data_IF_647121035900
#
_entry.id   IF_647121035900
#
_cell.length_a   1.000
_cell.length_b   1.000
_cell.length_c   1.000
_cell.angle_alpha   90.00
_cell.angle_beta   90.00
_cell.angle_gamma   90.00
#
_symmetry.space_group_name_H-M   'P 1'
#
loop_
_entity.id
_entity.type
_entity.pdbx_description
1 polymer ?
#
# COMPACT_ATOMS: atom_id res chain seq x y z
N UNK A 1 -13.03 32.36 -12.36
CA UNK A 1 -13.85 31.35 -11.64
C UNK A 1 -12.84 31.54 -10.29
N UNK A 2 -13.93 31.91 -9.29
CA UNK A 2 -12.96 31.86 -7.80
C UNK A 2 -12.08 30.37 -7.50
N UNK A 3 -10.96 29.89 -6.87
CA UNK A 3 -10.28 28.92 -6.58
C UNK A 3 -11.60 28.18 -5.87
N UNK A 4 -12.76 28.36 -4.60
CA UNK A 4 -13.29 28.08 -3.91
C UNK A 4 -14.30 27.21 -4.55
N UNK A 5 -14.63 28.07 -6.08
CA UNK A 5 -15.71 27.29 -7.01
C UNK A 5 -15.39 26.11 -7.73
N UNK A 6 -13.87 25.79 -7.72
CA UNK A 6 -13.44 24.55 -8.78
C UNK A 6 -13.96 23.70 -7.86
N UNK A 7 -13.55 22.50 -8.89
CA UNK A 7 -14.17 21.36 -8.18
C UNK A 7 -13.00 20.67 -7.69
N UNK A 8 -12.59 19.64 -7.08
CA UNK A 8 -12.04 18.64 -5.73
C UNK A 8 -11.60 17.30 -7.27
N UNK A 9 -10.56 17.17 -7.51
CA UNK A 9 -10.38 16.53 -8.30
C UNK A 9 -9.92 14.81 -7.29
N UNK A 10 -10.60 13.79 -7.75
CA UNK A 10 -10.11 12.02 -7.12
C UNK A 10 -9.50 11.62 -8.42
N UNK A 11 -8.27 11.17 -8.21
CA UNK A 11 -7.58 10.14 -9.53
C UNK A 11 -8.25 8.51 -9.03
N UNK A 12 -8.66 8.05 -9.69
CA UNK A 12 -9.04 6.42 -9.60
C UNK A 12 -10.12 6.47 -8.72
N UNK A 13 -10.98 5.61 -9.38
CA UNK A 13 -12.13 5.13 -8.97
C UNK A 13 -12.63 3.80 -8.52
N UNK A 14 -10.95 3.56 -7.37
CA UNK A 14 -11.17 2.33 -6.56
C UNK A 14 -12.09 2.64 -5.49
N UNK A 15 -12.28 1.69 -4.42
CA UNK A 15 -12.79 1.95 -2.72
C UNK A 15 -12.81 3.16 -1.97
N UNK A 16 -11.38 3.60 -2.29
CA UNK A 16 -10.77 4.82 -1.26
C UNK A 16 -10.83 6.21 -2.08
N UNK A 17 -11.02 5.71 -3.31
CA UNK A 17 -11.41 6.94 -4.35
C UNK A 17 -12.91 7.25 -4.44
N UNK A 18 -13.47 6.30 -4.80
CA UNK A 18 -15.04 6.13 -4.28
C UNK A 18 -15.88 6.88 -2.73
N UNK A 19 -15.11 6.83 -1.84
CA UNK A 19 -15.55 6.89 -0.41
C UNK A 19 -15.06 7.96 -0.43
N UNK A 20 -13.93 8.84 -1.27
CA UNK A 20 -13.34 10.16 -1.02
C UNK A 20 -14.45 10.92 -1.87
N UNK A 21 -15.17 10.47 -2.95
CA UNK A 21 -16.07 11.20 -3.72
C UNK A 21 -17.94 11.25 -2.53
N UNK A 22 -17.99 10.21 -1.91
CA UNK A 22 -18.91 10.24 -1.29
C UNK A 22 -18.55 11.17 0.32
N UNK A 23 -17.67 11.34 0.20
CA UNK A 23 -17.30 12.19 2.00
C UNK A 23 -17.36 13.83 1.19
N UNK A 24 -16.79 14.33 0.28
CA UNK A 24 -16.90 15.23 -0.52
C UNK A 24 -18.85 15.80 -1.25
N UNK A 25 -19.29 14.57 -1.52
CA UNK A 25 -20.74 14.93 -1.62
C UNK A 25 -21.63 15.61 -0.66
N UNK A 26 -21.28 14.40 0.68
CA UNK A 26 -21.58 14.41 2.13
C UNK A 26 -21.42 15.97 2.11
N UNK A 27 -20.47 16.87 2.04
CA UNK A 27 -20.16 17.92 2.35
C UNK A 27 -20.45 19.13 1.27
N UNK A 28 -21.48 18.97 0.45
CA UNK A 28 -21.15 19.83 -0.68
C UNK A 28 -20.64 19.95 -1.43
N UNK A 29 -19.43 19.73 -1.39
CA UNK A 29 -18.00 20.14 -2.33
C UNK A 29 -18.21 18.99 -3.23
N UNK A 30 -18.09 19.61 -4.57
CA UNK A 30 -18.55 18.98 -5.83
C UNK A 30 -16.54 18.07 -6.50
N UNK A 31 -17.35 16.83 -6.01
CA UNK A 31 -15.80 16.09 -6.70
C UNK A 31 -15.83 16.07 -8.18
N UNK A 32 -14.74 16.05 -9.12
CA UNK A 32 -14.38 15.16 -10.47
C UNK A 32 -14.05 14.30 -10.10
N UNK A 33 -14.23 12.40 -10.57
CA UNK A 33 -13.48 11.57 -10.28
C UNK A 33 -12.66 11.03 -12.06
N UNK A 34 -11.75 10.72 -12.20
CA UNK A 34 -10.79 9.96 -13.26
C UNK A 34 -10.30 8.60 -13.23
N UNK A 35 -11.02 7.72 -13.86
CA UNK A 35 -10.48 6.34 -14.09
C UNK A 35 -9.91 6.25 -14.96
N UNK A 36 -8.82 5.53 -14.91
CA UNK A 36 -8.50 5.25 -16.47
C UNK A 36 -9.30 4.11 -17.25
N UNK A 37 -9.23 2.98 -16.00
CA UNK A 37 -10.10 1.97 -16.75
C UNK A 37 -11.84 2.17 -17.12
N UNK A 38 -12.00 1.22 -17.65
CA UNK A 38 -13.70 1.09 -18.25
C UNK A 38 -14.70 0.53 -17.28
N UNK A 39 -14.27 0.65 -16.03
CA UNK A 39 -15.25 0.50 -14.74
C UNK A 39 -14.49 0.87 -13.57
N UNK A 40 -15.03 1.33 -12.66
CA UNK A 40 -15.26 1.65 -11.14
C UNK A 40 -14.33 0.51 -10.84
N UNK A 41 -12.87 0.35 -10.10
CA UNK A 41 -12.24 -0.44 -9.24
C UNK A 41 -11.77 -1.67 -10.39
N UNK A 42 -11.47 -1.24 -11.88
CA UNK A 42 -10.23 -1.92 -12.60
C UNK A 42 -9.49 -2.73 -12.46
N UNK A 43 -9.00 -2.26 -11.40
CA UNK A 43 -7.85 -2.80 -11.10
C UNK A 43 -8.15 -4.36 -10.15
N UNK A 44 -9.17 -4.19 -9.04
CA UNK A 44 -9.74 -5.30 -8.37
C UNK A 44 -10.47 -6.44 -9.59
N UNK A 45 -10.84 -6.17 -10.50
CA UNK A 45 -11.31 -7.09 -11.39
C UNK A 45 -10.22 -7.96 -11.84
N UNK A 46 -8.65 -7.53 -11.84
CA UNK A 46 -7.52 -8.20 -12.16
C UNK A 46 -7.57 -9.27 -11.19
N UNK A 47 -7.88 -9.00 -10.18
CA UNK A 47 -7.40 -10.12 -8.86
C UNK A 47 -8.97 -10.31 -8.38
N UNK A 48 -10.06 -10.89 -9.20
CA UNK A 48 -11.26 -10.41 -8.38
C UNK A 48 -11.54 -12.00 -7.63
N UNK A 49 -10.82 -13.09 -8.07
CA UNK A 49 -11.12 -14.35 -7.79
C UNK A 49 -9.82 -14.50 -6.61
N UNK A 50 -9.05 -13.54 -5.60
CA UNK A 50 -8.65 -13.49 -4.67
C UNK A 50 -9.76 -13.43 -3.35
N UNK A 51 -9.40 -13.74 -2.35
CA UNK A 51 -10.40 -13.75 -1.28
C UNK A 51 -8.95 -13.01 -0.33
N UNK A 52 -10.07 -11.88 0.61
CA UNK A 52 -9.45 -11.03 1.34
C UNK A 52 -9.54 -11.29 2.53
N UNK A 53 -8.19 -10.88 3.21
CA UNK A 53 -8.24 -11.01 4.81
C UNK A 53 -8.78 -10.25 5.66
N UNK A 54 -10.09 -9.62 5.35
CA UNK A 54 -10.76 -8.19 5.92
C UNK A 54 -12.14 -8.98 5.94
N UNK A 55 -13.37 -9.22 7.02
CA UNK A 55 -14.09 -9.04 6.67
C UNK A 55 -14.75 -8.19 5.94
N UNK A 56 -16.00 -7.81 5.71
CA UNK A 56 -17.02 -6.65 4.93
C UNK A 56 -16.91 -5.80 6.11
N UNK A 57 -17.46 -5.99 7.28
CA UNK A 57 -17.06 -4.47 8.06
C UNK A 57 -16.18 -3.56 7.97
N UNK A 58 -14.97 -4.21 7.71
CA UNK A 58 -13.63 -3.50 7.32
C UNK A 58 -13.51 -3.03 5.90
N UNK A 59 -14.51 -3.70 5.19
CA UNK A 59 -14.19 -3.22 3.74
C UNK A 59 -15.40 -2.50 2.97
N UNK A 60 -16.44 -1.73 4.09
CA UNK A 60 -17.19 -0.86 3.23
C UNK A 60 -17.46 0.71 4.22
N UNK A 61 -16.88 1.81 3.39
CA UNK A 61 -17.08 2.72 4.32
C UNK A 61 -18.40 3.41 4.54
N UNK A 62 -18.44 4.01 5.84
CA UNK A 62 -19.58 4.42 6.60
C UNK A 62 -20.40 5.85 5.53
N UNK A 63 -19.82 6.37 5.14
CA UNK A 63 -20.80 7.40 4.14
C UNK A 63 -20.72 6.72 2.96
N UNK A 64 -19.87 6.24 2.24
CA UNK A 64 -20.43 5.66 0.86
C UNK A 64 -21.55 4.79 1.40
N UNK A 65 -21.51 3.99 2.19
CA UNK A 65 -22.60 2.95 2.48
C UNK A 65 -24.15 3.77 2.89
N UNK A 66 -23.92 4.88 3.56
CA UNK A 66 -25.33 5.66 3.64
C UNK A 66 -25.96 5.84 2.06
N UNK A 67 -24.99 6.48 1.37
CA UNK A 67 -25.18 6.68 -0.18
C UNK A 67 -25.81 5.45 -0.77
N UNK A 68 -24.91 4.64 -0.44
CA UNK A 68 -25.79 3.18 -1.27
C UNK A 68 -27.41 2.53 -0.50
N UNK A 69 -27.25 2.59 1.02
CA UNK A 69 -28.70 2.64 1.45
C UNK A 69 -29.87 3.61 0.88
N UNK A 70 -29.50 4.50 0.21
CA UNK A 70 -30.45 5.67 -0.34
C UNK A 70 -30.96 4.95 -1.69
N UNK A 71 -30.56 3.97 -2.22
CA UNK A 71 -30.83 3.10 -3.42
C UNK A 71 -31.53 1.73 -3.24
N UNK A 72 -31.78 1.20 -2.06
CA UNK A 72 -32.32 0.15 -1.56
C UNK A 72 -31.67 -0.83 -1.49
N UNK A 73 -29.76 -0.76 -1.68
CA UNK A 73 -28.93 -1.52 -1.32
C UNK A 73 -28.82 -2.24 -0.20
N UNK A 74 -28.43 -3.15 -0.02
CA UNK A 74 -28.63 -4.48 1.31
C UNK A 74 -26.95 -4.64 1.32
N UNK A 75 -26.69 -4.28 2.77
CA UNK A 75 -24.87 -4.50 3.23
C UNK A 75 -24.96 -6.28 2.97
N UNK A 76 -23.46 -6.75 2.74
CA UNK A 76 -23.37 -8.22 3.17
C UNK A 76 -23.12 -8.02 4.28
N UNK A 77 -23.11 -9.23 4.75
CA UNK A 77 -22.96 -9.91 6.33
C UNK A 77 -22.04 -9.23 6.77
N UNK A 78 -21.73 -8.41 7.68
CA UNK A 78 -20.59 -8.26 8.26
C UNK A 78 -19.07 -9.44 8.54
N UNK A 79 -19.29 -10.24 9.07
CA UNK A 79 -18.56 -11.05 9.66
C UNK A 79 -18.15 -12.27 8.57
N UNK A 80 -18.13 -12.22 6.99
CA UNK A 80 -17.99 -12.60 6.01
C UNK A 80 -16.88 -12.11 5.38
N UNK A 81 -15.71 -13.10 4.56
CA UNK A 81 -14.53 -12.67 4.08
C UNK A 81 -14.96 -12.25 2.63
N UNK A 82 -15.08 -11.32 1.57
CA UNK A 82 -15.39 -10.90 0.20
C UNK A 82 -14.13 -11.89 -0.31
N UNK A 83 -14.19 -12.10 -1.59
CA UNK A 83 -13.45 -12.21 -3.02
C UNK A 83 -13.29 -10.89 -3.38
N UNK A 84 -12.13 -10.34 -4.17
CA UNK A 84 -11.93 -9.09 -4.70
C UNK A 84 -13.31 -8.96 -6.02
N UNK A 85 -13.87 -9.81 -6.38
CA UNK A 85 -15.20 -10.08 -7.56
C UNK A 85 -16.65 -9.78 -6.52
N UNK A 86 -16.64 -9.88 -5.78
CA UNK A 86 -17.57 -9.75 -4.66
C UNK A 86 -17.74 -8.77 -3.85
N UNK A 87 -16.35 -7.86 -3.39
CA UNK A 87 -15.91 -6.34 -3.28
C UNK A 87 -16.41 -5.95 -4.46
N UNK A 88 -16.42 -5.65 -5.92
CA UNK A 88 -16.24 -5.14 -7.15
C UNK A 88 -18.02 -4.92 -6.96
N UNK A 89 -18.55 -6.67 -7.13
CA UNK A 89 -19.92 -6.59 -7.75
C UNK A 89 -21.07 -5.76 -6.54
N UNK A 90 -20.22 -5.91 -5.29
CA UNK A 90 -21.80 -5.74 -4.34
C UNK A 90 -21.46 -4.44 -3.66
N UNK A 91 -20.34 -4.02 -4.05
CA UNK A 91 -19.84 -2.78 -3.03
C UNK A 91 -19.44 -1.65 -4.30
N UNK A 92 -18.53 -2.23 -4.82
CA UNK A 92 -17.94 -0.73 -5.53
C UNK A 92 -18.52 -0.56 -7.10
N UNK A 93 -19.36 -1.22 -8.00
CA UNK A 93 -19.31 -1.30 -8.81
C UNK A 93 -21.05 -0.55 -8.83
N UNK A 94 -21.82 -0.84 -7.41
CA UNK A 94 -23.09 -0.11 -7.01
C UNK A 94 -23.24 1.59 -6.54
N UNK A 95 -22.07 1.85 -5.83
CA UNK A 95 -21.45 2.87 -5.33
C UNK A 95 -21.32 3.83 -6.37
N UNK A 96 -20.64 3.16 -7.51
CA UNK A 96 -20.19 4.20 -8.84
C UNK A 96 -20.92 4.31 -9.67
N UNK A 97 -22.23 3.55 -9.21
CA UNK A 97 -23.75 3.60 -10.51
C UNK A 97 -24.77 4.45 -9.77
N UNK A 98 -24.50 4.82 -8.54
CA UNK A 98 -25.36 5.87 -7.52
C UNK A 98 -25.38 7.05 -8.87
N UNK A 99 -26.43 7.46 -9.21
CA UNK A 99 -26.48 8.93 -9.62
C UNK A 99 -25.46 9.97 -9.63
N UNK A 100 -25.38 10.84 -8.27
CA UNK A 100 -24.90 11.97 -7.78
C UNK A 100 -23.39 11.33 -7.70
N UNK A 101 -22.84 9.96 -7.73
CA UNK A 101 -21.71 9.93 -7.76
C UNK A 101 -21.21 9.35 -9.47
N UNK A 102 -21.90 8.90 -10.46
CA UNK A 102 -22.08 8.45 -11.95
C UNK A 102 -21.76 9.75 -12.60
N UNK A 103 -22.66 10.60 -12.14
CA UNK A 103 -22.33 12.34 -12.68
C UNK A 103 -21.01 12.73 -12.72
N UNK A 104 -20.64 12.71 -11.61
CA UNK A 104 -18.87 13.28 -11.79
C UNK A 104 -17.78 12.14 -12.18
N UNK A 105 -18.34 11.08 -12.07
CA UNK A 105 -17.60 9.69 -12.83
C UNK A 105 -17.10 10.09 -13.98
N UNK A 106 -15.97 9.62 -14.66
CA UNK A 106 -15.49 9.88 -15.93
C UNK A 106 -14.18 8.90 -16.14
N UNK A 107 -14.66 7.30 -16.43
CA UNK A 107 -14.04 6.14 -16.78
C UNK A 107 -13.22 6.63 -18.32
N UNK A 108 -12.32 5.52 -18.35
CA UNK A 108 -11.34 5.41 -19.59
C UNK A 108 -10.65 6.69 -19.83
N UNK A 109 -10.38 7.57 -18.71
CA UNK A 109 -10.20 8.75 -18.53
C UNK A 109 -8.80 8.84 -17.48
N UNK A 110 -7.77 8.70 -18.31
CA UNK A 110 -6.30 8.54 -17.51
C UNK A 110 -6.02 9.98 -16.94
N UNK A 111 -5.56 10.37 -15.89
CA UNK A 111 -5.09 11.83 -16.28
C UNK A 111 -3.46 11.62 -15.99
N UNK A 112 -2.59 11.98 -16.90
CA UNK A 112 -0.97 12.19 -17.38
C UNK A 112 -0.08 12.97 -16.32
N UNK A 113 -0.64 14.31 -15.78
CA UNK A 113 -0.26 15.13 -15.27
C UNK A 113 -0.99 16.05 -14.31
N UNK A 114 -0.67 16.55 -13.02
CA UNK A 114 -1.35 17.22 -12.00
C UNK A 114 0.53 18.49 -12.04
N UNK A 115 -0.55 19.54 -12.28
CA UNK A 115 0.91 21.30 -11.86
C UNK A 115 0.28 21.86 -11.11
N UNK A 116 0.57 23.18 -11.11
CA UNK A 116 -0.07 24.42 -10.73
C UNK A 116 0.20 25.26 -11.39
N UNK A 117 -1.11 25.59 -12.08
CA UNK A 117 -1.60 26.32 -13.38
C UNK A 117 -0.85 27.60 -13.17
N UNK A 118 0.15 27.91 -14.27
CA UNK A 118 1.06 28.77 -14.82
C UNK A 118 2.08 29.26 -13.51
N UNK A 119 1.85 28.21 -12.68
CA UNK A 119 3.48 28.63 -11.50
C UNK A 119 4.24 27.49 -11.81
N UNK A 120 5.61 27.50 -12.34
CA UNK A 120 6.73 27.02 -12.34
C UNK A 120 7.30 26.19 -10.48
N UNK A 121 7.25 25.54 -10.77
CA UNK A 121 8.15 24.47 -9.42
C UNK A 121 9.17 24.96 -8.68
N UNK A 122 9.95 26.16 -9.00
CA UNK A 122 11.02 26.07 -8.49
C UNK A 122 10.58 28.14 -8.10
N UNK A 123 9.56 28.40 -8.90
CA UNK A 123 8.56 29.85 -7.95
C UNK A 123 8.09 29.97 -7.18
N UNK A 124 7.68 30.94 -6.34
CA UNK A 124 7.34 30.96 -4.71
C UNK A 124 5.70 32.14 -5.12
N UNK A 125 6.21 33.13 -5.74
CA UNK A 125 5.06 34.04 -5.55
C UNK A 125 3.61 33.76 -6.65
N UNK A 126 3.16 33.59 -5.99
CA UNK A 126 1.47 33.15 -6.12
C UNK A 126 1.24 31.88 -6.49
N UNK A 127 2.35 31.15 -6.33
CA UNK A 127 1.89 29.44 -6.30
C UNK A 127 0.89 28.98 -4.88
N UNK A 128 0.92 29.17 -3.90
CA UNK A 128 -0.07 28.84 -2.90
C UNK A 128 -1.31 28.94 -3.46
N UNK A 129 -2.08 29.97 -4.18
CA UNK A 129 -3.39 30.73 -4.55
C UNK A 129 -3.74 30.21 -5.91
N UNK A 130 -2.60 29.20 -6.79
CA UNK A 130 -3.08 28.54 -8.19
C UNK A 130 -3.52 27.58 -7.87
N UNK A 131 -4.64 27.76 -8.77
CA UNK A 131 -5.33 26.56 -9.49
C UNK A 131 -4.23 25.32 -9.43
N UNK A 132 -4.81 24.10 -9.33
CA UNK A 132 -4.37 22.55 -9.73
C UNK A 132 -4.91 22.93 -11.08
N UNK A 133 -3.66 22.47 -12.49
CA UNK A 133 -4.39 22.27 -13.84
C UNK A 133 -4.07 20.44 -13.75
N UNK A 134 -4.94 19.89 -14.08
CA UNK A 134 -4.92 18.16 -14.22
C UNK A 134 -5.22 17.68 -15.85
N UNK A 135 -3.91 17.37 -16.20
CA UNK A 135 -4.29 17.15 -17.82
C UNK A 135 -4.29 15.96 -17.70
N UNK A 136 -5.87 15.20 -18.75
CA UNK A 136 -6.50 14.27 -18.90
C UNK A 136 -6.32 13.74 -20.32
N UNK A 137 -6.54 12.25 -20.53
CA UNK A 137 -6.47 11.43 -22.14
C UNK A 137 -7.99 10.77 -21.51
N UNK A 138 -8.94 11.29 -22.19
CA UNK A 138 -10.04 10.71 -22.48
C UNK A 138 -10.23 10.18 -23.54
N UNK A 139 -11.73 9.87 -23.80
CA UNK A 139 -12.34 8.82 -25.12
C UNK A 139 -12.08 10.49 -26.10
N UNK A 140 -11.95 11.57 -25.99
CA UNK A 140 -12.53 12.92 -27.01
C UNK A 140 -11.00 13.43 -27.07
N UNK A 141 -9.92 12.50 -26.42
CA UNK A 141 -8.42 13.40 -26.52
C UNK A 141 -7.97 13.63 -24.84
N UNK A 142 -6.88 14.70 -25.24
CA UNK A 142 -6.51 15.34 -24.06
C UNK A 142 -6.75 16.62 -24.10
N UNK A 143 -7.21 16.88 -22.55
CA UNK A 143 -7.64 18.27 -22.46
C UNK A 143 -7.21 18.75 -20.78
N UNK A 144 -7.02 20.03 -20.43
CA UNK A 144 -6.45 20.12 -18.97
C UNK A 144 -8.05 21.28 -18.17
N UNK A 145 -7.93 20.41 -17.02
CA UNK A 145 -9.17 20.76 -16.26
C UNK A 145 -8.51 21.32 -14.67
N UNK A 146 -8.90 22.72 -14.25
CA UNK A 146 -8.51 22.93 -13.28
C UNK A 146 -9.79 22.58 -12.06
N UNK A 147 -8.80 22.50 -11.02
CA UNK A 147 -8.77 21.98 -9.66
C UNK A 147 -8.53 23.43 -8.24
N UNK A 148 -9.46 22.74 -7.18
CA UNK A 148 -8.92 23.58 -6.11
C UNK A 148 -8.40 23.05 -4.98
N UNK A 149 -8.40 21.21 -5.64
CA UNK A 149 -7.50 20.18 -5.18
C UNK A 149 -7.68 18.96 -5.80
N UNK A 150 -6.73 18.31 -4.96
CA UNK A 150 -6.53 16.94 -5.51
C UNK A 150 -6.02 15.77 -4.64
N UNK A 151 -7.13 15.02 -5.00
CA UNK A 151 -6.67 13.57 -3.93
C UNK A 151 -6.15 12.28 -5.20
N UNK A 152 -5.03 12.22 -4.59
CA UNK A 152 -4.96 10.84 -5.79
C UNK A 152 -4.73 9.34 -4.82
N UNK A 153 -6.11 9.04 -5.54
CA UNK A 153 -6.29 7.69 -4.95
C UNK A 153 -5.93 6.22 -5.70
N UNK A 154 -4.89 6.71 -6.83
CA UNK A 154 -4.79 5.76 -7.75
C UNK A 154 -4.50 4.20 -7.22
N UNK A 155 -3.86 4.05 -6.50
CA UNK A 155 -3.11 2.99 -5.54
C UNK A 155 -1.96 2.94 -6.38
N UNK A 156 -1.25 1.44 -6.11
CA UNK A 156 0.19 0.67 -6.84
C UNK A 156 0.03 -0.57 -7.63
N UNK A 157 -1.27 -0.48 -7.80
CA UNK A 157 -1.21 -2.25 -8.18
C UNK A 157 -0.87 -2.07 -9.97
N UNK A 158 -1.14 -0.96 -11.03
CA UNK A 158 -0.95 -0.60 -11.83
C UNK A 158 1.27 -0.64 -12.03
N UNK A 159 2.12 -0.59 -10.86
CA UNK A 159 3.30 -0.14 -11.29
C UNK A 159 3.78 -1.26 -9.82
N UNK A 160 4.17 -2.54 -10.35
CA UNK A 160 5.10 -3.64 -9.75
C UNK A 160 6.08 -3.36 -9.27
N UNK A 161 6.81 -4.27 -8.31
CA UNK A 161 8.41 -4.18 -8.48
C UNK A 161 8.84 -5.20 -9.02
N UNK A 162 10.40 -4.77 -9.53
CA UNK A 162 10.72 -6.00 -10.63
C UNK A 162 10.97 -7.05 -9.38
N UNK A 163 11.29 -7.97 -10.69
CA UNK A 163 11.75 -9.20 -10.72
C UNK A 163 13.52 -9.48 -10.13
N UNK A 164 14.15 -8.55 -10.77
CA UNK A 164 15.14 -8.25 -10.57
C UNK A 164 15.92 -7.50 -9.00
N UNK A 165 16.82 -8.57 -8.36
CA UNK A 165 17.02 -8.03 -6.71
C UNK A 165 17.54 -6.48 -6.32
N UNK A 166 18.24 -6.03 -7.40
CA UNK A 166 18.53 -4.64 -7.57
C UNK A 166 17.48 -3.43 -7.42
N UNK A 167 16.21 -3.73 -7.53
CA UNK A 167 15.01 -3.27 -7.79
C UNK A 167 14.73 -2.19 -9.01
N UNK A 168 15.29 -2.97 -9.92
CA UNK A 168 15.38 -2.64 -11.62
C UNK A 168 14.77 -4.02 -12.17
N UNK A 169 14.60 -4.23 -13.65
CA UNK A 169 14.20 -4.84 -13.73
C UNK A 169 15.72 -6.40 -14.24
N UNK A 170 15.38 -7.43 -14.24
CA UNK A 170 16.83 -8.24 -14.04
C UNK A 170 17.32 -7.99 -15.86
N UNK A 171 18.60 -8.26 -15.91
CA UNK A 171 18.96 -8.63 -17.81
C UNK A 171 17.62 -9.70 -18.24
N UNK A 172 17.07 -9.26 -19.65
CA UNK A 172 16.71 -10.66 -20.02
C UNK A 172 15.06 -10.36 -19.69
N UNK A 173 14.62 -9.65 -18.37
CA UNK A 173 13.25 -9.92 -17.66
C UNK A 173 12.29 -9.06 -18.83
N UNK A 174 12.63 -7.93 -19.45
CA UNK A 174 11.63 -7.20 -20.09
C UNK A 174 11.27 -8.13 -21.78
N UNK A 175 12.28 -8.51 -22.17
CA UNK A 175 12.76 -9.27 -23.20
C UNK A 175 11.82 -10.17 -23.35
N UNK A 176 11.19 -11.25 -21.86
CA UNK A 176 10.77 -12.56 -21.60
C UNK A 176 9.20 -11.57 -21.29
N UNK A 177 9.20 -10.98 -21.41
CA UNK A 177 7.52 -10.25 -21.00
C UNK A 177 6.07 -11.24 -21.29
N UNK A 178 6.89 -12.37 -21.92
CA UNK A 178 5.50 -12.90 -22.96
C UNK A 178 5.27 -14.17 -21.90
N UNK A 179 6.24 -14.18 -20.90
CA UNK A 179 6.40 -15.32 -20.20
C UNK A 179 6.80 -15.21 -18.48
N UNK A 180 6.02 -13.72 -18.63
CA UNK A 180 6.27 -13.01 -17.00
C UNK A 180 4.89 -13.01 -16.58
N UNK A 181 4.46 -12.89 -15.84
CA UNK A 181 3.42 -12.26 -15.56
C UNK A 181 3.43 -11.82 -13.54
N UNK A 182 3.05 -10.03 -13.43
CA UNK A 182 3.26 -9.77 -12.42
C UNK A 182 1.73 -9.73 -11.87
N UNK A 183 2.20 -9.83 -10.57
CA UNK A 183 0.81 -9.79 -9.62
C UNK A 183 0.10 -11.35 -9.02
N UNK A 184 -1.36 -11.33 -9.34
CA UNK A 184 -1.81 -13.00 -8.42
C UNK A 184 -2.51 -13.01 -9.54
N UNK A 185 -1.97 -13.92 -10.87
CA UNK A 185 -2.79 -14.64 -11.96
C UNK A 185 -4.14 -15.77 -11.30
N UNK A 186 -4.99 -15.94 -11.69
CA UNK A 186 -5.86 -17.02 -11.72
C UNK A 186 -6.05 -18.21 -12.20
N UNK A 187 -4.63 -18.92 -11.80
CA UNK A 187 -3.83 -19.48 -12.63
C UNK A 187 -4.34 -21.47 -12.55
N UNK A 188 -5.85 -21.37 -11.48
CA UNK A 188 -6.55 -22.57 -11.61
C UNK A 188 -8.04 -22.05 -12.20
N UNK A 189 -7.90 -20.93 -12.12
CA UNK A 189 -9.59 -20.42 -12.79
C UNK A 189 -9.29 -20.08 -14.38
N UNK A 190 -9.32 -19.19 -14.65
CA UNK A 190 -9.59 -18.55 -16.22
C UNK A 190 -8.12 -18.58 -16.98
N UNK A 191 -7.31 -18.72 -16.05
CA UNK A 191 -6.02 -18.70 -16.74
C UNK A 191 -5.16 -19.65 -16.72
N UNK A 192 -5.99 -20.97 -16.55
CA UNK A 192 -5.26 -22.48 -16.09
C UNK A 192 -4.52 -23.33 -17.20
N UNK A 193 -4.98 -23.11 -19.00
CA UNK A 193 -4.57 -23.27 -19.75
C UNK A 193 -3.09 -22.70 -20.07
N UNK A 194 -2.75 -21.25 -20.09
CA UNK A 194 -1.37 -21.13 -19.69
C UNK A 194 -0.41 -21.72 -18.53
N UNK A 195 -0.84 -22.58 -17.63
CA UNK A 195 0.06 -23.18 -16.55
C UNK A 195 -0.36 -24.48 -16.25
N UNK A 196 -1.19 -25.25 -16.84
CA UNK A 196 -1.50 -26.79 -17.45
C UNK A 196 -0.05 -27.04 -17.76
N UNK A 197 0.37 -28.28 -16.97
CA UNK A 197 1.50 -29.07 -17.91
C UNK A 197 2.84 -28.48 -18.09
N UNK A 198 2.87 -27.36 -17.18
CA UNK A 198 3.91 -26.09 -17.07
C UNK A 198 4.91 -26.52 -16.09
N UNK A 199 6.11 -26.31 -16.47
CA UNK A 199 6.80 -25.89 -15.00
C UNK A 199 6.93 -24.13 -14.66
N UNK A 200 6.56 -23.65 -13.62
CA UNK A 200 6.09 -22.37 -13.16
C UNK A 200 6.90 -22.38 -11.88
N UNK A 201 7.45 -21.04 -12.10
CA UNK A 201 8.23 -20.50 -10.68
C UNK A 201 7.42 -19.35 -10.62
N UNK A 202 7.26 -19.57 -8.88
CA UNK A 202 6.94 -18.36 -8.37
C UNK A 202 7.98 -17.57 -7.99
N UNK A 203 8.30 -16.01 -7.94
CA UNK A 203 9.32 -14.94 -7.28
C UNK A 203 8.36 -14.59 -6.10
N UNK A 204 8.79 -14.43 -4.79
CA UNK A 204 8.50 -13.90 -3.59
C UNK A 204 7.81 -14.54 -2.65
N UNK A 205 7.91 -13.72 -1.81
CA UNK A 205 7.41 -14.47 -0.04
C UNK A 205 5.87 -13.98 0.71
N UNK A 206 5.60 -13.14 -0.06
CA UNK A 206 4.07 -12.61 0.62
C UNK A 206 2.88 -13.27 0.46
N UNK A 207 1.94 -12.94 0.59
CA UNK A 207 0.21 -13.39 0.62
C UNK A 207 0.42 -13.92 -1.44
N UNK A 208 0.73 -13.28 -1.84
CA UNK A 208 0.69 -12.95 -3.29
C UNK A 208 0.66 -13.75 -3.61
N UNK A 209 2.08 -14.98 -3.75
CA UNK A 209 3.16 -16.08 -3.86
C UNK A 209 1.92 -17.01 -3.26
N UNK A 210 1.59 -17.11 -2.07
CA UNK A 210 1.25 -18.22 -1.25
C UNK A 210 -0.03 -18.37 -2.30
N UNK A 211 -0.73 -16.96 -2.45
CA UNK A 211 -2.52 -17.67 -3.39
C UNK A 211 -1.80 -18.60 -4.51
N UNK A 212 -0.84 -17.85 -5.44
CA UNK A 212 -0.69 -18.34 -7.09
C UNK A 212 0.08 -19.72 -6.50
N UNK A 213 0.86 -19.83 -5.95
CA UNK A 213 1.71 -21.40 -5.21
C UNK A 213 0.17 -22.68 -4.92
N UNK A 214 -1.01 -22.68 -3.79
CA UNK A 214 -1.63 -22.91 -4.05
C UNK A 214 -2.49 -23.45 -5.04
N UNK A 215 -3.41 -22.43 -6.16
CA UNK A 215 -3.72 -22.25 -7.24
C UNK A 215 -3.15 -23.46 -8.25
N UNK A 216 -1.72 -23.41 -8.53
CA UNK A 216 -0.91 -24.25 -9.18
C UNK A 216 -0.96 -25.71 -8.49
N UNK A 217 -0.78 -25.85 -7.27
CA UNK A 217 -0.61 -26.72 -6.83
C UNK A 217 -2.10 -27.92 -6.98
N UNK A 218 -3.36 -27.11 -7.03
CA UNK A 218 -4.75 -27.32 -7.35
C UNK A 218 -4.59 -27.43 -8.77
N UNK A 219 -4.07 -26.75 -9.71
CA UNK A 219 -4.16 -27.16 -10.91
C UNK A 219 -3.07 -28.64 -10.93
N UNK A 220 -2.01 -28.93 -10.23
CA UNK A 220 -1.13 -29.83 -10.64
C UNK A 220 -1.87 -31.05 -10.38
N UNK A 221 -2.93 -31.26 -9.63
CA UNK A 221 -3.79 -32.13 -9.24
C UNK A 221 -4.51 -33.14 -10.51
N UNK A 222 -4.81 -31.73 -11.36
CA UNK A 222 -6.17 -32.22 -12.81
C UNK A 222 -4.68 -32.30 -13.90
N UNK A 223 -4.04 -31.95 -13.82
CA UNK A 223 -2.04 -31.52 -14.78
C UNK A 223 -1.53 -32.25 -14.15
N UNK A 224 -0.80 -33.57 -13.96
CA UNK A 224 0.33 -34.14 -13.36
C UNK A 224 1.50 -33.98 -13.66
N UNK A 225 1.61 -32.95 -15.30
CA UNK A 225 3.06 -33.13 -15.54
C UNK A 225 3.57 -31.03 -15.11
N UNK A 226 2.16 -30.52 -14.57
CA UNK A 226 2.78 -29.34 -13.84
C UNK A 226 3.68 -29.46 -12.70
N UNK A 227 4.74 -28.45 -12.53
CA UNK A 227 5.54 -28.55 -11.94
C UNK A 227 6.07 -27.50 -11.16
N UNK A 228 5.72 -26.95 -9.96
CA UNK A 228 5.70 -26.04 -9.13
C UNK A 228 7.23 -25.91 -8.42
N UNK A 229 7.70 -24.30 -8.48
CA UNK A 229 8.81 -23.58 -8.33
C UNK A 229 8.89 -22.76 -7.62
N UNK A 230 9.35 -22.48 -6.31
CA UNK A 230 9.03 -21.15 -5.50
C UNK A 230 10.36 -20.67 -4.82
N UNK A 231 11.17 -19.41 -5.32
CA UNK A 231 11.58 -18.47 -5.28
C UNK A 231 11.37 -17.97 -4.20
N UNK A 232 12.54 -17.49 -3.01
CA UNK A 232 12.23 -16.43 -2.27
C UNK A 232 13.71 -15.58 -1.95
N UNK A 233 14.24 -14.46 -1.49
CA UNK A 233 15.26 -13.94 -1.31
C UNK A 233 15.85 -14.07 0.18
N UNK A 234 14.93 -14.43 1.16
CA UNK A 234 15.05 -14.74 2.83
C UNK A 234 15.93 -16.22 2.69
N UNK A 235 16.12 -16.39 3.92
CA UNK A 235 16.61 -17.99 4.22
C UNK A 235 15.71 -18.70 5.37
N UNK A 236 14.60 -17.71 6.15
CA UNK A 236 14.00 -17.94 6.89
C UNK A 236 12.85 -18.63 6.41
N UNK A 237 12.40 -19.55 6.17
CA UNK A 237 10.70 -20.04 5.99
C UNK A 237 9.64 -19.64 7.02
N UNK A 238 10.63 -19.76 8.83
CA UNK A 238 9.30 -19.53 10.10
C UNK A 238 9.05 -17.92 9.61
N UNK A 239 9.71 -17.09 9.24
CA UNK A 239 9.61 -15.71 9.00
C UNK A 239 8.30 -15.53 7.74
N UNK A 240 8.64 -16.15 6.80
CA UNK A 240 8.03 -15.65 5.84
C UNK A 240 6.38 -16.14 5.69
N UNK A 241 6.39 -17.42 6.77
CA UNK A 241 5.08 -18.40 6.67
C UNK A 241 3.87 -17.72 7.85
N UNK A 242 4.62 -16.93 8.12
CA UNK A 242 4.02 -16.02 9.29
C UNK A 242 3.63 -17.00 10.48
N UNK A 243 2.96 -16.17 11.68
CA UNK A 243 2.96 -16.62 13.29
C UNK A 243 1.81 -18.11 13.05
N UNK A 244 1.56 -18.27 12.41
CA UNK A 244 0.58 -19.78 12.35
C UNK A 244 -0.73 -19.37 13.10
N UNK A 245 -0.69 -20.48 13.97
CA UNK A 245 -2.18 -20.03 14.58
C UNK A 245 -2.20 -18.93 15.88
N UNK A 246 -1.10 -17.98 15.79
CA UNK A 246 -0.59 -17.03 16.42
C UNK A 246 -0.77 -15.58 15.37
N UNK A 247 -1.09 -15.88 14.11
CA UNK A 247 -1.10 -14.94 13.59
C UNK A 247 -2.53 -14.17 13.36
N UNK A 248 -2.30 -13.10 14.09
CA UNK A 248 -3.64 -11.70 14.50
C UNK A 248 -4.98 -11.56 13.54
N UNK A 249 -4.51 -11.83 11.81
CA UNK A 249 -5.85 -12.38 11.04
C UNK A 249 -5.72 -13.78 10.91
N UNK A 250 -6.44 -14.81 11.56
CA UNK A 250 -6.99 -16.24 11.79
C UNK A 250 -6.22 -16.79 9.56
N UNK A 251 -7.17 -16.07 9.06
CA UNK A 251 -7.01 -16.59 7.45
C UNK A 251 -5.62 -16.22 7.11
N UNK A 252 -5.02 -15.27 7.40
CA UNK A 252 -3.73 -15.26 6.88
C UNK A 252 -3.23 -16.28 7.24
N UNK A 253 -2.58 -16.39 8.86
CA UNK A 253 -1.92 -17.96 9.49
C UNK A 253 -2.33 -19.07 8.73
N UNK A 254 -3.21 -18.68 8.56
CA UNK A 254 -4.02 -20.10 7.82
C UNK A 254 -3.61 -20.24 6.11
N UNK A 255 -3.21 -19.81 5.98
CA UNK A 255 -3.06 -19.67 4.28
C UNK A 255 -1.45 -20.41 4.88
N UNK A 256 -0.29 -19.21 5.34
CA UNK A 256 0.84 -19.80 5.65
C UNK A 256 1.13 -21.27 6.13
N UNK A 257 0.07 -21.83 6.96
CA UNK A 257 0.23 -23.56 7.34
C UNK A 257 -0.22 -24.16 6.34
N UNK A 258 -1.23 -23.91 4.95
CA UNK A 258 -1.37 -24.60 4.02
C UNK A 258 -0.35 -24.83 3.21
N UNK A 259 0.81 -23.70 3.27
CA UNK A 259 2.33 -23.67 2.01
C UNK A 259 2.91 -24.79 2.64
N UNK A 260 3.00 -24.38 4.09
CA UNK A 260 4.06 -25.36 5.08
C UNK A 260 3.61 -26.56 4.59
N UNK A 261 2.24 -26.87 4.57
CA UNK A 261 1.85 -28.58 4.01
C UNK A 261 1.94 -29.09 2.64
N UNK A 262 2.24 -27.82 2.24
CA UNK A 262 2.28 -28.50 0.31
C UNK A 262 4.06 -28.68 0.80
N UNK A 263 4.65 -27.79 1.07
CA UNK A 263 5.91 -28.71 1.26
C UNK A 263 6.65 -29.52 1.71
N UNK A 264 5.93 -29.89 3.11
CA UNK A 264 6.06 -31.00 3.43
C UNK A 264 5.70 -32.21 2.58
N UNK A 265 4.67 -31.93 1.72
CA UNK A 265 4.19 -33.08 1.13
C UNK A 265 5.33 -33.03 -0.25
N UNK A 266 5.90 -32.09 -0.55
CA UNK A 266 6.67 -32.36 -1.58
C UNK A 266 6.17 -32.03 -3.11
N UNK A 267 5.15 -31.23 -3.15
CA UNK A 267 4.24 -30.63 -3.93
C UNK A 267 4.76 -29.10 -4.75
N UNK A 268 5.70 -28.59 -4.12
CA UNK A 268 6.18 -27.55 -4.15
C UNK A 268 7.80 -27.81 -4.36
N UNK A 269 8.72 -27.37 -5.03
CA UNK A 269 10.57 -27.07 -4.94
C UNK A 269 10.46 -25.68 -4.28
N UNK A 270 11.15 -25.36 -3.41
CA UNK A 270 11.50 -24.09 -2.91
C UNK A 270 13.57 -23.78 -2.56
N UNK A 271 13.37 -22.81 -3.72
CA UNK A 271 14.55 -21.87 -3.86
C UNK A 271 14.98 -20.48 -2.83
N UNK A 272 15.69 -20.74 -1.81
CA UNK A 272 16.46 -19.97 -0.82
C UNK A 272 17.70 -19.27 -1.31
N UNK A 273 17.39 -17.97 -0.65
CA UNK A 273 18.57 -16.62 -1.02
C UNK A 273 18.99 -16.40 -2.42
N UNK A 274 17.62 -16.32 -2.97
CA UNK A 274 17.94 -16.43 -4.38
C UNK A 274 17.36 -14.80 -5.04
N UNK A 275 18.71 -14.05 -5.38
CA UNK A 275 18.85 -12.50 -5.80
C UNK A 275 18.81 -13.10 -7.35
N UNK A 276 17.77 -12.42 -8.19
CA UNK A 276 17.51 -12.41 -9.67
C UNK A 276 18.42 -11.39 -9.66
N UNK A 277 19.45 -11.97 -10.88
CA UNK A 277 19.80 -10.70 -11.97
C UNK A 277 19.64 -11.29 -13.44
N UNK A 278 19.79 -12.43 -14.10
CA UNK A 278 19.66 -12.28 -15.52
C UNK A 278 18.41 -13.37 -15.69
N UNK A 279 17.67 -13.18 -16.60
CA UNK A 279 17.41 -14.10 -17.22
C UNK A 279 17.27 -14.87 -18.54
N UNK A 280 17.64 -15.55 -18.97
CA UNK A 280 18.01 -16.86 -20.28
C UNK A 280 16.54 -16.78 -20.80
N UNK A 281 16.17 -17.22 -22.16
CA UNK A 281 15.54 -17.63 -22.97
C UNK A 281 15.48 -18.33 -23.66
N UNK A 282 15.76 -19.82 -23.77
CA UNK A 282 16.35 -20.77 -24.06
C UNK A 282 14.92 -22.06 -24.67
N UNK A 283 16.05 -23.07 -25.73
CA UNK A 283 14.39 -23.88 -25.80
C UNK A 283 14.12 -24.67 -24.96
N UNK A 284 15.06 -24.83 -23.80
CA UNK A 284 14.76 -25.33 -22.70
C UNK A 284 13.55 -24.98 -22.14
N UNK A 285 13.41 -23.28 -22.34
CA UNK A 285 12.36 -22.30 -21.07
C UNK A 285 13.20 -21.20 -20.53
N UNK A 286 13.13 -20.79 -19.88
CA UNK A 286 13.75 -19.62 -19.27
C UNK A 286 14.72 -20.06 -17.97
N UNK A 287 15.41 -19.82 -18.01
CA UNK A 287 16.47 -20.01 -16.88
C UNK A 287 17.08 -18.77 -16.20
N UNK A 288 16.51 -18.47 -14.84
CA UNK A 288 17.09 -17.86 -13.67
C UNK A 288 18.41 -17.59 -13.20
N UNK A 289 18.97 -17.35 -13.73
CA UNK A 289 20.45 -16.45 -12.85
C UNK A 289 20.37 -15.91 -11.11
N UNK A 290 21.05 -17.06 -10.38
CA UNK A 290 20.90 -15.98 -9.14
C UNK A 290 22.50 -16.35 -8.43
N UNK A 291 23.22 -15.25 -7.91
CA UNK A 291 24.14 -15.59 -7.33
C UNK A 291 25.47 -16.16 -7.64
N UNK A 292 25.90 -16.63 -9.37
CA UNK A 292 26.18 -17.38 -9.94
C UNK A 292 25.53 -18.43 -9.98
N UNK A 293 24.81 -18.96 -9.82
CA UNK A 293 24.02 -20.29 -9.57
C UNK A 293 22.77 -19.96 -10.88
N UNK A 294 22.21 -21.07 -11.25
CA UNK A 294 20.89 -20.80 -12.22
C UNK A 294 19.91 -21.94 -11.21
N UNK A 295 18.45 -21.85 -11.38
CA UNK A 295 17.57 -22.54 -11.04
C UNK A 295 16.87 -23.45 -12.00
N UNK A 296 15.97 -24.23 -11.69
CA UNK A 296 15.85 -25.21 -13.14
C UNK A 296 15.30 -24.49 -14.57
N UNK A 297 15.03 -25.29 -15.38
CA UNK A 297 14.73 -24.06 -16.64
C UNK A 297 12.99 -24.47 -16.45
N UNK A 298 12.66 -23.06 -16.50
CA UNK A 298 10.86 -23.05 -16.53
C UNK A 298 10.01 -22.74 -17.61
N UNK A 299 8.76 -22.78 -17.64
CA UNK A 299 7.73 -22.53 -19.08
C UNK A 299 7.13 -20.77 -18.83
N UNK A 300 6.91 -20.95 -17.19
CA UNK A 300 6.17 -19.41 -17.12
C UNK A 300 7.10 -19.03 -15.38
N UNK A 301 6.96 -17.86 -15.94
CA UNK A 301 7.05 -16.81 -13.69
C UNK A 301 6.06 -15.71 -14.02
N UNK A 302 6.18 -16.53 -12.43
CA UNK A 302 4.72 -15.62 -11.89
C UNK A 302 5.65 -14.49 -10.64
N UNK A 303 5.53 -13.02 -10.67
CA UNK A 303 6.16 -12.14 -10.02
C UNK A 303 5.58 -11.82 -8.92
N UNK A 304 5.47 -11.94 -7.66
CA UNK A 304 4.72 -11.45 -6.44
C UNK A 304 5.52 -11.31 -5.68
N UNK A 305 6.60 -10.13 -6.19
CA UNK A 305 7.58 -9.05 -5.29
C UNK A 305 6.91 -7.88 -4.61
N UNK A 306 5.23 -8.05 -4.78
CA UNK A 306 4.70 -6.19 -4.51
C UNK A 306 4.77 -5.24 -5.38
N UNK A 307 4.00 -4.10 -4.70
CA UNK A 307 4.12 -2.97 -5.65
C UNK A 307 4.43 -1.38 -5.27
N UNK A 308 4.69 -0.05 -6.42
CA UNK A 308 5.35 0.74 -5.51
C UNK A 308 4.11 2.34 -6.21
N UNK A 309 4.04 3.17 -5.85
CA UNK A 309 3.10 4.66 -6.17
C UNK A 309 4.12 4.38 -7.26
N UNK A 310 2.76 4.87 -8.97
CA UNK A 310 3.72 5.94 -9.93
C UNK A 310 3.83 7.43 -9.08
N UNK A 311 4.95 8.00 -8.99
CA UNK A 311 4.63 9.20 -8.75
C UNK A 311 4.76 10.21 -9.90
N UNK A 312 5.07 10.06 -10.70
CA UNK A 312 5.70 10.62 -12.59
C UNK A 312 4.43 12.01 -12.30
N UNK A 313 3.00 11.05 -12.40
CA UNK A 313 2.17 12.38 -12.83
C UNK A 313 2.28 13.63 -11.59
N UNK A 314 2.72 13.59 -10.68
CA UNK A 314 2.60 14.80 -9.58
C UNK A 314 4.10 15.42 -9.75
N UNK A 315 5.00 14.79 -10.95
CA UNK A 315 6.65 15.55 -10.96
C UNK A 315 6.57 16.88 -10.83
N UNK A 316 5.39 18.29 -11.08
CA UNK A 316 5.02 19.13 -10.71
C UNK A 316 4.99 19.95 -9.79
N UNK A 317 4.93 18.79 -8.91
CA UNK A 317 4.33 19.43 -7.77
C UNK A 317 5.55 19.25 -6.79
N UNK A 318 5.22 20.58 -5.17
CA UNK A 318 6.13 20.50 -4.10
C UNK A 318 5.67 19.34 -3.39
N UNK A 319 6.21 17.98 -3.36
CA UNK A 319 5.41 16.82 -2.12
C UNK A 319 6.78 16.84 -1.53
N UNK A 320 6.13 16.14 -0.19
CA UNK A 320 7.34 16.02 0.78
C UNK A 320 6.95 14.09 1.06
N UNK A 321 7.98 13.63 0.19
CA UNK A 321 8.05 11.83 0.22
C UNK A 321 9.08 11.60 0.61
N UNK A 322 9.37 10.54 1.51
CA UNK A 322 10.03 10.05 1.47
C UNK A 322 10.78 8.59 0.65
N UNK A 323 12.22 8.90 0.32
CA UNK A 323 12.59 8.37 -0.98
C UNK A 323 12.92 6.56 -0.74
N UNK A 324 12.33 5.86 0.98
CA UNK A 324 12.57 4.72 1.31
C UNK A 324 11.32 4.30 0.49
N UNK A 325 10.73 4.38 1.27
CA UNK A 325 8.91 4.36 1.49
C UNK A 325 8.22 4.49 0.22
N UNK A 326 8.44 5.61 -0.25
CA UNK A 326 7.80 6.51 -1.12
C UNK A 326 6.28 6.71 -0.78
N UNK A 327 6.46 7.29 0.75
CA UNK A 327 5.39 7.52 1.22
C UNK A 327 5.32 9.30 1.68
N UNK A 328 3.97 9.84 1.91
CA UNK A 328 4.57 10.91 2.98
C UNK A 328 5.42 10.98 3.78
N UNK A 329 6.28 12.33 3.97
CA UNK A 329 7.48 11.97 5.54
C UNK A 329 6.68 11.91 6.51
N UNK A 330 5.78 12.72 6.87
CA UNK A 330 4.90 12.64 8.03
C UNK A 330 4.93 10.93 8.53
N UNK A 331 4.19 10.20 7.52
CA UNK A 331 3.56 8.91 7.37
C UNK A 331 4.59 8.07 7.57
N UNK A 332 5.89 8.04 6.70
CA UNK A 332 7.09 6.76 6.44
C UNK A 332 7.25 6.48 8.03
N UNK A 333 7.53 7.22 8.92
CA UNK A 333 7.61 6.14 10.23
C UNK A 333 7.11 5.46 10.96
N UNK A 334 5.52 6.42 10.60
CA UNK A 334 4.30 5.25 11.37
C UNK A 334 3.86 3.73 10.93
N UNK A 335 4.51 3.38 9.20
CA UNK A 335 4.20 2.76 8.63
C UNK A 335 5.51 1.60 8.09
N UNK A 336 6.41 1.98 8.70
CA UNK A 336 7.67 1.02 8.09
C UNK A 336 7.64 -0.04 8.57
N UNK A 337 7.89 -1.05 7.54
CA UNK A 337 7.47 -2.50 7.74
C UNK A 337 8.77 -3.23 8.58
N UNK A 338 9.83 -2.62 9.04
CA UNK A 338 10.95 -2.74 10.08
C UNK A 338 10.49 -2.44 11.31
N UNK A 339 10.02 -1.74 11.41
CA UNK A 339 9.06 -1.34 13.48
C UNK A 339 8.33 -1.44 13.12
N UNK A 340 6.99 -1.57 12.78
CA UNK A 340 5.57 -1.57 12.55
C UNK A 340 4.85 -2.89 11.28
N UNK A 341 3.58 -3.44 12.53
CA UNK A 341 2.99 -4.25 11.74
C UNK A 341 1.84 -3.92 11.50
N UNK A 342 0.34 -4.44 10.06
CA UNK A 342 -0.12 -3.55 10.52
C UNK A 342 -1.37 -2.87 11.25
N UNK A 343 -1.27 -3.46 12.83
CA UNK A 343 -2.36 -3.33 14.02
C UNK A 343 -1.58 -2.53 14.76
N UNK A 344 -0.05 -2.48 14.77
CA UNK A 344 0.39 -1.30 15.46
C UNK A 344 0.63 0.33 15.07
N UNK A 345 0.19 0.22 13.54
CA UNK A 345 -0.11 1.60 12.78
C UNK A 345 -1.45 2.72 13.40
N UNK A 346 -0.86 3.58 13.97
CA UNK A 346 -1.99 4.55 14.22
C UNK A 346 -2.79 5.54 13.02
N UNK A 347 -3.69 5.25 13.45
CA UNK A 347 -4.88 6.31 12.61
C UNK A 347 -3.99 7.28 11.95
N UNK A 348 -3.97 8.36 11.25
CA UNK A 348 -3.48 8.79 10.45
C UNK A 348 -4.20 9.70 9.38
N UNK A 349 -4.46 10.81 9.20
CA UNK A 349 -5.62 11.57 8.15
C UNK A 349 -4.43 13.01 7.70
N UNK A 350 -5.22 14.07 7.52
CA UNK A 350 -4.54 15.11 6.70
C UNK A 350 -3.36 15.69 7.17
N UNK A 351 -3.06 15.91 8.78
CA UNK A 351 -1.74 16.17 9.28
C UNK A 351 -0.27 15.33 8.46
N UNK A 352 -0.41 14.18 8.41
CA UNK A 352 0.24 13.39 7.91
C UNK A 352 0.34 13.15 6.78
N UNK A 353 -0.90 13.19 5.80
CA UNK A 353 -0.57 13.22 4.53
C UNK A 353 -0.55 14.81 3.78
N UNK A 354 0.06 15.24 4.37
CA UNK A 354 0.14 16.91 3.59
C UNK A 354 1.29 17.03 3.16
N UNK A 355 1.29 18.12 1.98
CA UNK A 355 2.24 18.43 1.10
C UNK A 355 3.01 19.76 0.95
N UNK A 356 3.97 20.07 0.93
CA UNK A 356 4.20 21.79 0.52
C UNK A 356 3.58 22.55 -0.62
N UNK A 357 3.00 21.85 -1.44
CA UNK A 357 1.88 22.60 -2.19
C UNK A 357 0.65 21.96 -1.08
N UNK A 358 -0.12 22.84 -0.69
CA UNK A 358 -1.30 22.58 -0.16
C UNK A 358 -2.46 22.35 -1.27
N UNK A 359 -3.09 21.32 -1.01
CA UNK A 359 -4.48 21.03 -1.68
C UNK A 359 -4.05 19.77 -2.22
N UNK A 360 -3.01 19.19 -2.46
CA UNK A 360 -2.26 17.80 -2.69
C UNK A 360 -2.75 16.47 -1.55
N UNK A 361 -3.37 15.60 -1.69
CA UNK A 361 -3.23 14.41 -0.93
C UNK A 361 -2.95 13.37 -1.83
N UNK A 362 -2.30 12.60 -1.38
CA UNK A 362 -2.00 10.98 -1.83
C UNK A 362 -2.75 10.46 -0.64
N UNK A 363 -3.46 9.36 -0.91
CA UNK A 363 -4.43 8.28 0.09
C UNK A 363 -4.23 6.85 -0.73
N UNK A 364 -4.93 6.26 0.47
CA UNK A 364 -5.25 4.83 0.25
C UNK A 364 -3.63 3.84 0.16
N UNK A 365 -3.79 2.91 -0.70
CA UNK A 365 -2.33 2.08 -0.43
C UNK A 365 -1.31 2.85 -1.25
N UNK A 366 -1.62 3.85 -2.41
CA UNK A 366 -0.74 4.97 -2.53
C UNK A 366 0.40 5.47 -1.69
N UNK A 367 -0.64 6.03 -0.90
CA UNK A 367 0.25 6.61 0.38
C UNK A 367 1.42 5.79 1.65
N UNK A 368 1.11 4.51 1.30
CA UNK A 368 1.59 3.80 2.35
C UNK A 368 3.43 2.87 1.19
N UNK A 369 3.05 3.97 0.03
CA UNK A 369 4.64 3.55 -0.67
C UNK A 369 4.57 2.33 -1.05
N UNK A 370 5.45 1.60 -0.54
CA UNK A 370 6.02 0.20 -0.58
C UNK A 370 5.96 -0.69 0.48
N UNK A 371 5.13 -0.20 1.71
CA UNK A 371 4.79 -0.62 2.84
C UNK A 371 3.52 -1.98 3.08
N UNK A 372 3.60 -2.86 3.08
CA UNK A 372 2.49 -4.05 3.17
C UNK A 372 1.56 -4.02 3.71
N UNK A 373 0.95 -2.96 4.99
CA UNK A 373 0.76 -3.43 6.36
C UNK A 373 -0.91 -2.14 5.75
N UNK A 374 -1.47 -2.07 4.37
CA UNK A 374 -2.48 -1.41 4.15
C UNK A 374 -3.74 -1.84 4.31
N UNK A 375 -4.45 -1.65 5.08
CA UNK A 375 -5.93 -1.61 4.75
C UNK A 375 -7.24 -0.87 4.76
N UNK A 376 -8.00 -1.10 3.94
CA UNK A 376 -8.93 -0.36 3.21
C UNK A 376 -9.61 0.52 4.48
N UNK A 377 -9.68 0.15 5.90
CA UNK A 377 -10.59 1.25 6.65
C UNK A 377 -9.56 2.18 6.74
N UNK A 378 -8.19 1.94 7.30
CA UNK A 378 -7.24 2.77 7.09
C UNK A 378 -7.28 4.00 5.82
N UNK A 379 -7.38 3.59 4.04
CA UNK A 379 -7.96 4.61 3.96
C UNK A 379 -8.99 5.20 3.74
N UNK A 380 -10.06 4.46 4.53
CA UNK A 380 -11.61 5.15 4.62
C UNK A 380 -11.07 6.46 5.95
N UNK A 381 -10.66 6.23 6.99
CA UNK A 381 -10.23 7.25 7.55
C UNK A 381 -9.41 8.49 6.93
N UNK A 382 -8.49 7.67 6.49
CA UNK A 382 -7.37 8.62 5.49
C UNK A 382 -8.43 10.01 4.78
N UNK A 383 -9.16 9.71 3.80
CA UNK A 383 -10.56 10.19 3.41
C UNK A 383 -11.28 11.01 3.97
N UNK A 384 -11.93 10.30 5.42
CA UNK A 384 -13.19 11.32 5.79
C UNK A 384 -12.18 12.60 6.51
N UNK A 385 -10.72 12.40 6.81
CA UNK A 385 -9.82 13.47 7.56
C UNK A 385 -9.44 14.19 6.59
N UNK A 386 -9.07 13.94 5.32
CA UNK A 386 -8.61 14.52 4.50
C UNK A 386 -9.92 15.93 3.83
N UNK A 387 -11.07 15.03 3.81
CA UNK A 387 -12.42 16.33 3.09
C UNK A 387 -13.09 16.95 3.67
N UNK A 388 -12.86 16.49 5.50
CA UNK A 388 -13.12 17.53 6.51
C UNK A 388 -12.22 18.25 6.81
N UNK A 389 -11.14 18.80 6.73
CA UNK A 389 -10.28 19.99 6.23
C UNK A 389 -10.24 20.32 4.76
N UNK A 390 -10.44 19.91 3.69
CA UNK A 390 -10.64 20.40 2.93
C UNK A 390 -12.16 21.50 2.91
N UNK A 391 -12.96 20.92 3.45
CA UNK A 391 -14.49 21.56 3.49
C UNK A 391 -14.44 22.64 4.71
N UNK A 392 -13.24 22.91 5.13
CA UNK A 392 -12.96 23.59 6.29
C UNK A 392 -12.98 23.26 8.10
N UNK A 393 -13.60 22.05 8.21
CA UNK A 393 -13.65 21.52 9.34
C UNK A 393 -12.99 20.88 10.03
N UNK A 394 -11.79 21.60 10.00
CA UNK A 394 -10.46 21.38 10.81
C UNK A 394 -10.47 20.35 12.13
N UNK A 395 -11.69 20.76 13.29
CA UNK A 395 -11.92 19.35 14.15
C UNK A 395 -12.14 18.75 13.44
N UNK A 396 -13.18 18.01 12.67
CA UNK A 396 -13.68 16.69 12.12
C UNK A 396 -12.34 16.12 11.70
N UNK A 397 -11.58 16.79 11.13
CA UNK A 397 -10.17 16.69 10.09
C UNK A 397 -9.23 15.66 10.94
N UNK A 398 -9.08 16.65 12.38
CA UNK A 398 -7.80 15.73 13.00
C UNK A 398 -8.62 14.82 14.39
N UNK A 399 -9.86 14.96 14.47
CA UNK A 399 -10.44 13.83 15.07
C UNK A 399 -9.98 12.21 14.44
N UNK A 400 -10.14 11.77 15.22
CA UNK A 400 -9.56 10.09 14.78
C UNK A 400 -10.65 9.43 14.83
N UNK A 401 -11.51 9.06 13.92
CA UNK A 401 -12.91 7.96 13.71
C UNK A 401 -12.27 5.88 13.61
N UNK A 402 -10.98 5.98 13.70
CA UNK A 402 -10.73 4.62 13.38
C UNK A 402 -10.70 3.97 15.09
N UNK A 403 -11.83 2.85 14.22
CA UNK A 403 -11.74 1.97 15.47
C UNK A 403 -11.02 0.51 15.02
N UNK A 404 -9.97 0.23 15.81
CA UNK A 404 -9.13 -1.01 15.36
C UNK A 404 -9.64 -2.12 16.73
N UNK A 405 -9.61 -3.36 15.66
CA UNK A 405 -10.47 -4.45 17.37
C UNK A 405 -8.73 -4.52 18.03
N UNK A 406 -9.09 -4.10 19.46
CA UNK A 406 -7.79 -4.90 20.49
C UNK A 406 -6.92 -6.09 20.48
N UNK A 407 -7.87 -7.28 20.16
CA UNK A 407 -7.71 -8.50 19.06
C UNK A 407 -7.31 -8.33 17.77
N UNK A 408 -6.49 -7.58 17.82
CA UNK A 408 -5.10 -7.96 16.89
C UNK A 408 -5.87 -7.96 15.26
N UNK A 409 -5.66 -6.50 14.00
CA UNK A 409 -5.97 -6.23 13.45
C UNK A 409 -4.06 -5.83 12.92
N UNK A 410 -3.13 -6.81 13.72
CA UNK A 410 -1.80 -7.31 13.60
C UNK A 410 -1.01 -5.89 14.51
N UNK A 411 -1.25 -6.38 15.79
CA UNK A 411 -0.21 -6.30 16.92
C UNK A 411 0.71 -7.22 17.01
N UNK A 412 2.13 -6.60 17.44
CA UNK A 412 2.98 -7.58 17.99
C UNK A 412 3.24 -6.78 19.49
N UNK A 413 3.53 -8.02 20.26
CA UNK A 413 3.58 -7.52 21.46
C UNK A 413 5.24 -8.14 21.42
N UNK A 414 6.33 -7.45 22.12
CA UNK A 414 7.60 -7.33 21.82
C UNK A 414 7.74 -8.58 23.17
N UNK A 415 8.51 -9.99 22.68
CA UNK A 415 8.47 -10.94 23.49
C UNK A 415 9.67 -10.12 25.03
N UNK A 416 9.32 -9.83 25.82
CA UNK A 416 10.45 -9.94 26.90
C UNK A 416 11.35 -10.78 26.83
N UNK A 417 12.76 -11.16 26.89
CA UNK A 417 13.97 -11.73 26.85
C UNK A 417 13.37 -12.26 27.88
N UNK A 418 13.05 -13.94 27.84
CA UNK A 418 13.15 -14.64 29.47
C UNK A 418 14.40 -15.06 30.01
N UNK A 419 14.14 -14.11 31.06
CA UNK A 419 15.21 -13.93 31.75
C UNK A 419 16.19 -15.33 31.94
N UNK A 420 17.21 -15.62 31.84
CA UNK A 420 18.25 -16.98 31.89
C UNK A 420 18.39 -17.37 33.57
N UNK A 421 17.41 -18.92 33.69
CA UNK A 421 17.53 -18.56 35.24
C UNK A 421 19.11 -18.79 35.90
N UNK A 422 19.04 -17.84 36.58
CA UNK A 422 20.57 -17.82 37.75
C UNK A 422 20.29 -18.26 39.18
N UNK A 423 20.50 -19.66 39.52
CA UNK A 423 21.32 -20.20 40.45
C UNK A 423 21.70 -19.64 41.80
N UNK A 424 21.42 -19.13 42.47
CA UNK A 424 22.24 -19.16 44.16
C UNK A 424 21.79 -18.11 44.95
N UNK A 425 21.06 -17.62 46.27
CA UNK A 425 21.01 -16.87 47.29
C UNK A 425 22.10 -16.39 47.75
N UNK A 426 22.36 -14.97 48.40
CA UNK A 426 21.15 -15.05 49.37
C UNK A 426 20.35 -13.76 49.43
N UNK A 427 19.63 -12.81 50.19
CA UNK A 427 19.22 -11.96 50.82
C UNK A 427 19.91 -11.01 52.46
N UNK A 428 19.82 -9.73 52.13
CA UNK A 428 19.82 -9.61 52.88
C UNK A 428 18.80 -8.13 54.05
N UNK A 429 18.29 -8.82 54.74
CA UNK A 429 17.42 -7.49 55.99
C UNK A 429 16.73 -5.85 55.29
N UNK A 430 15.86 -5.99 55.59
CA UNK A 430 15.26 -4.69 56.11
C UNK A 430 15.93 -3.94 57.39
N UNK A 431 15.92 -2.56 57.53
CA UNK A 431 15.33 -1.47 58.37
C UNK A 431 15.75 0.02 58.04
N UNK A 432 15.26 0.84 58.73
CA UNK A 432 14.22 1.76 57.90
C UNK A 432 14.82 3.24 58.18
N UNK A 433 13.68 4.54 58.31
CA UNK A 433 13.94 5.80 57.21
C UNK A 433 14.75 6.92 58.43
N UNK A 434 15.18 7.88 57.55
CA UNK A 434 15.28 9.13 58.46
C UNK A 434 15.37 10.25 57.84
N UNK A 435 14.54 11.47 57.90
CA UNK A 435 14.35 13.00 57.17
C UNK A 435 15.24 13.56 57.20
N UNK A 436 14.73 14.90 56.25
CA UNK A 436 15.68 16.20 56.13
C UNK A 436 16.95 16.61 55.87
N UNK A 437 17.50 17.01 55.13
CA UNK A 437 17.41 18.59 55.16
C UNK A 437 17.96 19.20 53.81
N UNK A 438 17.74 20.62 52.79
CA UNK A 438 18.11 21.81 52.68
C UNK A 438 19.25 21.48 51.85
N UNK A 439 19.71 22.02 50.82
CA UNK A 439 19.83 23.30 49.54
C UNK A 439 20.85 23.50 48.61
N UNK A 440 21.12 23.99 47.37
CA UNK A 440 21.32 24.08 46.35
C UNK A 440 22.50 24.74 46.07
N UNK A 441 23.02 24.25 44.59
CA UNK A 441 24.54 24.93 44.22
C UNK A 441 24.82 24.62 42.57
N UNK A 442 24.22 26.00 41.99
CA UNK A 442 24.65 26.83 41.33
C UNK A 442 25.90 26.70 40.23
N UNK A 443 25.83 26.80 39.11
CA UNK A 443 26.91 27.22 37.93
C UNK A 443 27.73 28.45 37.42
N UNK A 444 28.63 28.36 36.85
CA UNK A 444 30.04 29.13 36.73
C UNK A 444 29.41 29.37 35.16
N UNK A 445 29.58 31.26 35.20
CA UNK A 445 29.98 31.56 34.17
C UNK A 445 31.44 31.75 33.77
N UNK A 446 31.59 32.46 32.10
CA UNK A 446 32.61 32.90 31.46
C UNK A 446 33.55 33.82 31.74
N UNK A 447 34.96 33.46 30.67
CA UNK A 447 35.83 34.70 31.11
C UNK A 447 36.11 34.97 29.90
N UNK A 448 37.01 36.30 29.88
CA UNK A 448 37.00 36.95 28.55
C UNK A 448 38.38 36.52 27.77
N UNK A 449 38.75 37.10 26.25
CA UNK A 449 39.88 37.28 26.38
C UNK A 449 39.97 38.28 25.02
N UNK A 450 40.96 39.20 25.03
CA UNK A 450 40.74 40.49 24.20
C UNK A 450 40.99 40.65 22.90
N UNK A 451 40.35 41.12 22.09
CA UNK A 451 41.17 41.80 20.39
C UNK A 451 42.82 42.23 20.29
N UNK A 452 42.88 41.54 19.12
CA UNK A 452 43.46 42.60 18.14
C UNK A 452 43.65 41.68 16.72
N UNK A 453 43.41 43.48 15.47
CA UNK A 453 43.68 42.90 14.05
C UNK A 453 44.90 43.79 13.87
N UNK A 454 45.61 43.95 13.11
CA UNK A 454 45.77 44.64 11.73
C UNK A 454 45.60 44.15 9.88
N UNK A 455 44.71 45.28 9.80
CA UNK A 455 45.48 46.07 8.00
C UNK A 455 45.94 45.12 7.47
N UNK A 456 45.11 44.85 5.54
CA UNK A 456 44.92 45.92 4.38
C UNK A 456 46.19 45.34 3.53
N UNK A 457 45.84 45.20 2.68
CA UNK A 457 46.51 45.52 1.21
C UNK A 457 47.09 44.09 0.89
N UNK A 458 46.85 44.16 -0.56
CA UNK A 458 46.14 43.99 -1.97
C UNK A 458 45.25 43.12 -2.47
#
# INVERSE_FOLDING_TARGET
MKLSELPVIVIGAGPVGLAAAAHLLARGVKPLIFEAGDQAGASISRWGHVRMFSPWEYNVDREAAKLLAATGWVAPGAGSYPTGRELLKQYVLPLAAVPVVSDCLHLKTRVLAVSKDGADTLKNKGRAEAAFLVRVAGPEGEKDVLARAVIDASGTYETPNWMGASGIPALGELEAKAHIVYGIPDAYGNEHDRYRNRRVLVVGGGHSAFNALQDLVQLAADAPATKVYWAIRGHSLERILGGGANDKLAERGNLGMRIKALLDQGKITLFKGVSISHVDSTEAGLIVHSNGETLPAVDEIIVATGFRPNLQLLGELRLAIDPATQSPVQLAPLIDPNEHSCGTVRPHGIDELSHPDEGVFIVGMKSYGRAPTFLMLTGYEQVRSVVAGLAGDWEAARRVELELPETGVCSLRPEQPKGVPSCGAPTPAAQPPCCDTQAPLAAPQASESRCCNPTSRA
#
